data_IF_722388114149
#
_entry.id   IF_722388114149
#
_cell.length_a   1.000
_cell.length_b   1.000
_cell.length_c   1.000
_cell.angle_alpha   90.00
_cell.angle_beta   90.00
_cell.angle_gamma   90.00
#
_symmetry.space_group_name_H-M   'P 1'
#
loop_
_entity.id
_entity.type
_entity.pdbx_description
1 polymer ?
#
# COMPACT_ATOMS: atom_id res chain seq x y z
N UNK A 1 -9.06 -39.74 3.41
CA UNK A 1 -9.00 -38.74 4.47
C UNK A 1 -9.20 -36.89 3.87
N UNK A 2 -9.76 -36.88 3.02
CA UNK A 2 -9.32 -35.93 2.16
C UNK A 2 -10.36 -34.26 2.58
N UNK A 3 -11.84 -34.73 2.95
CA UNK A 3 -13.10 -33.85 2.98
C UNK A 3 -13.18 -33.34 4.15
N UNK A 4 -12.07 -33.35 4.96
CA UNK A 4 -12.33 -32.16 6.27
C UNK A 4 -11.48 -31.24 6.18
N UNK A 5 -10.21 -31.48 5.62
CA UNK A 5 -9.46 -29.94 5.34
C UNK A 5 -10.31 -29.04 4.66
N UNK A 6 -10.72 -28.91 3.32
CA UNK A 6 -11.26 -28.71 2.32
C UNK A 6 -12.56 -27.65 3.19
N UNK A 7 -13.17 -28.38 3.93
CA UNK A 7 -14.54 -27.82 4.75
C UNK A 7 -13.51 -26.67 5.47
N UNK A 8 -12.58 -27.34 6.41
CA UNK A 8 -12.34 -25.95 7.25
C UNK A 8 -11.23 -24.87 7.00
N UNK A 9 -10.98 -25.00 5.58
CA UNK A 9 -10.35 -23.82 4.91
C UNK A 9 -11.82 -23.27 4.14
N UNK A 10 -12.70 -23.30 3.72
CA UNK A 10 -13.98 -23.15 3.06
C UNK A 10 -14.24 -22.27 4.34
N UNK A 11 -14.36 -22.47 5.67
CA UNK A 11 -14.64 -21.98 6.86
C UNK A 11 -13.96 -20.82 7.51
N UNK A 12 -12.57 -20.73 7.19
CA UNK A 12 -11.42 -19.51 6.99
C UNK A 12 -12.40 -18.41 5.93
N UNK A 13 -12.52 -18.78 4.91
CA UNK A 13 -12.11 -17.63 3.75
C UNK A 13 -13.40 -17.17 4.27
N UNK A 14 -14.68 -17.74 4.77
CA UNK A 14 -15.95 -16.93 4.83
C UNK A 14 -15.63 -16.61 5.96
N UNK A 15 -15.11 -16.43 6.69
CA UNK A 15 -14.97 -15.69 8.10
C UNK A 15 -14.04 -14.40 7.73
N UNK A 16 -12.86 -14.37 7.13
CA UNK A 16 -12.39 -13.39 6.40
C UNK A 16 -13.13 -12.26 5.83
N UNK A 17 -13.91 -13.25 4.84
CA UNK A 17 -14.81 -13.07 4.10
C UNK A 17 -16.12 -11.38 4.78
N UNK A 18 -16.60 -12.02 6.02
CA UNK A 18 -18.01 -11.83 6.29
C UNK A 18 -17.17 -9.98 7.58
N UNK A 19 -15.43 -10.40 7.74
CA UNK A 19 -14.64 -9.54 8.14
C UNK A 19 -14.14 -8.48 7.49
N UNK A 20 -13.73 -9.01 6.59
CA UNK A 20 -13.97 -7.53 5.22
C UNK A 20 -15.20 -6.54 4.94
N UNK A 21 -16.42 -7.70 4.46
CA UNK A 21 -17.56 -7.07 4.30
C UNK A 21 -17.74 -6.23 5.58
N UNK A 22 -18.26 -6.60 6.55
CA UNK A 22 -17.98 -6.03 7.62
C UNK A 22 -17.43 -4.84 8.20
N UNK A 23 -16.09 -5.17 7.97
CA UNK A 23 -15.59 -3.52 7.90
C UNK A 23 -15.87 -2.45 6.76
N UNK A 24 -15.58 -2.86 5.27
CA UNK A 24 -16.06 -2.17 4.46
C UNK A 24 -17.53 -1.20 4.78
N UNK A 25 -18.30 -2.23 4.82
CA UNK A 25 -19.62 -1.32 5.04
C UNK A 25 -20.54 -0.67 5.93
N UNK A 26 -19.48 -0.43 7.33
CA UNK A 26 -19.09 0.42 8.63
C UNK A 26 -18.19 1.53 8.31
N UNK A 27 -17.56 1.57 6.84
CA UNK A 27 -17.02 2.83 6.47
C UNK A 27 -15.52 3.06 6.95
N UNK A 28 -14.87 1.74 7.33
CA UNK A 28 -13.82 1.63 8.22
C UNK A 28 -12.74 1.47 7.48
N UNK A 29 -13.02 0.45 6.04
CA UNK A 29 -11.77 -0.49 5.61
C UNK A 29 -11.23 0.79 5.06
N UNK A 30 -10.63 0.70 5.46
CA UNK A 30 -9.02 1.28 4.66
C UNK A 30 -8.20 0.77 4.19
N UNK A 31 -7.01 1.18 3.43
CA UNK A 31 -5.87 0.22 2.89
C UNK A 31 -4.76 -0.53 3.82
N UNK A 32 -4.88 0.41 4.74
CA UNK A 32 -4.01 -0.41 5.75
C UNK A 32 -4.81 -1.44 6.67
N UNK A 33 -6.31 -1.16 7.35
CA UNK A 33 -6.82 -2.18 8.39
C UNK A 33 -6.87 -3.29 7.07
N UNK A 34 -7.10 -2.82 5.98
CA UNK A 34 -7.31 -4.55 4.51
C UNK A 34 -6.06 -5.02 5.09
N UNK A 35 -4.65 -4.77 5.10
CA UNK A 35 -3.59 -5.03 5.13
C UNK A 35 -3.31 -5.65 6.40
N UNK A 36 -3.61 -5.25 7.45
CA UNK A 36 -3.71 -5.97 8.84
C UNK A 36 -4.75 -7.41 9.10
N UNK A 37 -5.96 -7.41 8.52
CA UNK A 37 -6.35 -8.23 8.37
C UNK A 37 -5.98 -9.31 7.54
N UNK A 38 -5.87 -8.94 6.33
CA UNK A 38 -5.37 -10.00 5.85
C UNK A 38 -3.53 -10.63 6.49
N UNK A 39 -2.82 -9.96 6.73
CA UNK A 39 -1.06 -10.57 7.96
C UNK A 39 -2.10 -11.39 8.55
N UNK A 40 -2.90 -10.91 9.62
CA UNK A 40 -3.11 -11.61 10.73
C UNK A 40 -4.18 -13.04 10.20
N UNK A 41 -4.33 -12.97 8.88
CA UNK A 41 -4.75 -14.77 8.62
C UNK A 41 -3.74 -15.06 7.39
N UNK A 42 -2.45 -14.61 7.76
CA UNK A 42 -1.27 -15.03 6.89
C UNK A 42 -0.48 -16.48 6.59
N UNK A 43 -0.53 -16.63 8.28
CA UNK A 43 -0.28 -17.88 9.12
C UNK A 43 -1.41 -18.97 8.98
N UNK A 44 -2.73 -18.78 8.44
CA UNK A 44 -3.40 -19.50 8.41
C UNK A 44 -3.75 -20.36 6.98
N UNK A 45 -4.00 -21.33 6.69
CA UNK A 45 -4.31 -22.28 5.28
C UNK A 45 -5.92 -21.66 5.05
N UNK A 46 -5.47 -20.43 4.47
CA UNK A 46 -6.68 -19.96 3.81
C UNK A 46 -7.01 -20.07 2.28
N UNK A 47 -8.12 -20.41 1.81
CA UNK A 47 -7.73 -20.69 0.49
C UNK A 47 -8.33 -19.26 -0.09
N UNK A 48 -7.60 -18.26 -0.31
CA UNK A 48 -7.68 -17.09 -1.17
C UNK A 48 -8.27 -17.13 -2.43
N UNK A 49 -8.29 -18.23 -3.80
CA UNK A 49 -8.73 -18.53 -4.60
C UNK A 49 -10.32 -19.18 -4.38
N UNK A 50 -10.95 -19.46 -3.12
CA UNK A 50 -12.51 -19.71 -3.30
C UNK A 50 -13.41 -18.57 -3.38
N UNK A 51 -14.75 -19.25 -4.09
CA UNK A 51 -15.92 -18.33 -4.28
C UNK A 51 -16.02 -17.47 -3.25
N UNK A 52 -16.19 -16.01 -3.50
CA UNK A 52 -16.65 -15.26 -2.44
C UNK A 52 -18.01 -15.44 -2.32
N UNK A 53 -19.05 -15.51 -1.49
CA UNK A 53 -20.37 -16.13 -1.40
C UNK A 53 -21.43 -14.70 -0.57
N UNK A 54 -20.38 -14.29 0.09
CA UNK A 54 -21.13 -13.24 0.86
C UNK A 54 -20.83 -11.83 0.21
N UNK A 55 -21.54 -11.11 0.45
CA UNK A 55 -22.23 -9.51 -0.36
C UNK A 55 -22.16 -8.54 0.48
N UNK A 56 -21.66 -7.23 0.39
CA UNK A 56 -21.85 -5.81 0.78
C UNK A 56 -23.31 -5.81 1.00
N UNK A 57 -23.49 -4.45 1.59
CA UNK A 57 -24.92 -3.64 0.87
C UNK A 57 -24.98 -3.22 -0.38
N UNK A 58 -24.01 -3.00 -1.55
CA UNK A 58 -23.76 -2.30 -2.34
C UNK A 58 -23.70 -3.40 -3.42
N UNK A 59 -24.07 -4.89 -2.78
CA UNK A 59 -23.86 -6.16 -3.75
C UNK A 59 -22.52 -6.27 -4.23
N UNK A 60 -21.19 -5.80 -3.93
CA UNK A 60 -20.08 -6.23 -4.08
C UNK A 60 -19.27 -7.37 -3.28
N UNK A 61 -18.48 -8.15 -3.91
CA UNK A 61 -18.17 -8.96 -3.68
C UNK A 61 -17.02 -8.74 -2.73
N UNK A 62 -16.14 -9.95 -2.12
CA UNK A 62 -14.76 -9.57 -1.27
C UNK A 62 -14.02 -8.56 -2.21
N UNK A 63 -13.58 -9.74 -3.60
CA UNK A 63 -12.65 -9.51 -4.39
C UNK A 63 -12.67 -8.50 -5.37
N UNK A 64 -14.13 -7.51 -5.20
CA UNK A 64 -14.60 -6.10 -5.65
C UNK A 64 -13.97 -5.56 -4.76
N UNK A 65 -14.34 -5.51 -3.91
CA UNK A 65 -14.08 -4.89 -2.20
C UNK A 65 -12.32 -4.44 -2.39
N UNK A 66 -11.50 -5.24 -2.09
CA UNK A 66 -10.41 -5.52 -1.91
C UNK A 66 -9.43 -4.72 -2.85
N UNK A 67 -10.20 -5.06 -4.18
CA UNK A 67 -10.18 -4.38 -5.56
C UNK A 67 -9.90 -2.78 -5.10
N UNK A 68 -11.13 -2.47 -5.02
CA UNK A 68 -11.63 -0.57 -5.37
C UNK A 68 -10.83 -0.42 -3.52
N UNK A 69 -10.53 -0.92 -2.80
CA UNK A 69 -9.69 -0.53 -1.82
C UNK A 69 -8.04 -0.10 -2.18
N UNK A 70 -7.36 -0.83 -2.91
CA UNK A 70 -6.03 -0.92 -2.83
C UNK A 70 -5.77 -0.38 -4.55
N UNK A 71 -6.69 -0.20 -5.57
CA UNK A 71 -6.36 0.28 -7.00
C UNK A 71 -7.47 1.10 -6.77
N UNK A 72 -8.33 2.16 -6.80
CA UNK A 72 -9.40 3.03 -6.86
C UNK A 72 -9.26 3.19 -8.39
N UNK A 73 -10.38 3.18 -8.83
CA UNK A 73 -10.33 3.49 -10.52
C UNK A 73 -10.16 2.15 -11.33
N UNK A 74 -10.25 0.77 -10.70
CA UNK A 74 -10.40 -0.37 -11.86
C UNK A 74 -11.93 -1.12 -11.38
N UNK A 75 -11.73 -1.27 -12.79
CA UNK A 75 -13.57 -1.54 -13.18
C UNK A 75 -13.53 -3.03 -12.94
N UNK A 76 -14.53 -3.94 -12.06
CA UNK A 76 -14.63 -4.92 -12.07
C UNK A 76 -14.63 -6.11 -13.13
N UNK A 77 -14.15 -5.37 -13.77
CA UNK A 77 -13.83 -7.30 -14.96
C UNK A 77 -13.15 -8.09 -14.70
N UNK A 78 -12.41 -7.92 -13.81
CA UNK A 78 -11.06 -8.90 -13.93
C UNK A 78 -11.16 -8.79 -12.23
N UNK A 79 -11.74 -8.49 -11.39
CA UNK A 79 -11.75 -8.16 -9.97
C UNK A 79 -11.06 -9.52 -9.15
N UNK A 80 -11.44 -10.75 -9.42
CA UNK A 80 -10.41 -11.63 -9.01
C UNK A 80 -9.53 -11.84 -9.05
N UNK A 81 -8.72 -11.56 -10.68
CA UNK A 81 -7.35 -11.33 -10.96
C UNK A 81 -6.99 -10.35 -10.19
N UNK A 82 -7.21 -9.16 -10.70
CA UNK A 82 -6.20 -8.36 -9.83
C UNK A 82 -6.16 -8.44 -8.11
N UNK A 83 -7.42 -8.96 -7.77
CA UNK A 83 -7.18 -9.37 -5.86
C UNK A 83 -5.77 -10.70 -5.87
N UNK A 84 -5.90 -11.69 -6.52
CA UNK A 84 -5.28 -12.60 -6.72
C UNK A 84 -3.84 -12.02 -7.02
N UNK A 85 -3.35 -10.81 -7.59
CA UNK A 85 -2.38 -10.32 -7.67
C UNK A 85 -2.19 -8.88 -6.57
N UNK A 86 -2.93 -8.67 -5.93
CA UNK A 86 -2.68 -8.02 -4.97
C UNK A 86 -2.17 -9.08 -3.42
N UNK A 87 -3.09 -10.14 -3.07
CA UNK A 87 -2.71 -11.12 -2.12
C UNK A 87 -1.61 -11.29 -2.34
N UNK A 88 -1.11 -12.18 -3.70
CA UNK A 88 0.15 -12.61 -3.88
C UNK A 88 1.50 -11.91 -4.00
N UNK A 89 1.05 -10.77 -3.88
CA UNK A 89 2.41 -10.02 -4.00
C UNK A 89 2.42 -9.39 -2.38
N UNK A 90 1.12 -9.19 -1.40
CA UNK A 90 1.55 -9.20 0.24
C UNK A 90 1.78 -10.50 0.83
N UNK A 91 1.56 -11.64 0.33
CA UNK A 91 2.15 -12.89 0.78
C UNK A 91 3.50 -13.25 0.19
N UNK A 92 3.98 -13.02 -0.76
CA UNK A 92 5.18 -13.00 -1.43
C UNK A 92 6.29 -12.05 -0.93
N UNK A 93 5.98 -10.36 -0.32
CA UNK A 93 6.54 -9.76 -0.17
C UNK A 93 6.49 -9.60 1.60
N UNK A 94 6.24 -10.40 2.39
CA UNK A 94 6.28 -10.26 4.00
C UNK A 94 8.07 -10.00 3.54
N UNK A 95 8.09 -9.09 4.11
CA UNK A 95 9.41 -8.07 5.07
C UNK A 95 8.78 -9.04 6.44
N UNK A 96 9.83 -9.85 7.09
CA UNK A 96 9.69 -10.10 8.66
C UNK A 96 8.96 -8.54 9.29
N UNK A 97 7.63 -8.71 9.86
CA UNK A 97 7.58 -7.87 10.89
C UNK A 97 8.40 -7.88 12.15
N UNK A 98 9.38 -7.30 11.87
CA UNK A 98 10.14 -7.22 12.88
C UNK A 98 9.55 -5.79 12.95
N UNK A 99 8.77 -6.32 14.20
CA UNK A 99 8.67 -4.32 15.09
C UNK A 99 9.39 -3.87 14.95
N UNK A 100 9.94 -2.94 13.99
CA UNK A 100 10.80 -1.65 13.82
C UNK A 100 9.92 -0.35 14.91
N UNK A 101 10.89 -0.30 15.85
CA UNK A 101 10.99 0.04 17.18
C UNK A 101 11.40 1.72 16.31
N UNK A 102 10.26 2.54 16.71
CA UNK A 102 10.73 4.16 15.75
C UNK A 102 11.84 4.09 15.85
N UNK A 103 12.56 4.24 14.86
CA UNK A 103 13.80 4.85 14.13
C UNK A 103 13.77 6.14 14.78
N UNK A 104 14.33 6.31 15.93
CA UNK A 104 14.16 8.24 16.53
C UNK A 104 14.67 9.12 15.33
N UNK A 105 13.78 9.81 14.99
CA UNK A 105 14.40 11.39 14.28
C UNK A 105 15.49 11.99 14.42
N UNK A 106 16.12 11.41 15.44
CA UNK A 106 17.83 11.88 16.01
C UNK A 106 18.30 12.34 14.64
N UNK A 107 18.55 11.81 13.80
CA UNK A 107 19.35 11.63 12.27
C UNK A 107 18.79 13.54 11.63
N UNK A 108 17.30 13.35 11.64
CA UNK A 108 16.79 14.53 11.03
C UNK A 108 17.04 16.48 12.09
N UNK A 109 16.96 15.73 13.11
CA UNK A 109 17.46 16.67 14.07
C UNK A 109 18.62 17.52 13.86
N UNK A 110 19.67 16.44 13.75
CA UNK A 110 21.24 16.59 13.85
C UNK A 110 21.19 17.04 12.17
N UNK A 111 21.10 16.84 11.20
CA UNK A 111 20.84 17.93 10.11
C UNK A 111 20.39 19.01 10.07
N UNK A 112 19.60 19.52 10.92
CA UNK A 112 18.56 20.48 10.87
C UNK A 112 19.42 21.69 12.03
N UNK A 113 20.70 20.71 13.26
CA UNK A 113 21.55 21.69 13.82
C UNK A 113 22.84 22.08 13.66
N UNK A 114 23.05 21.42 12.30
CA UNK A 114 24.32 21.82 11.78
C UNK A 114 24.30 23.22 10.51
N UNK A 115 23.20 23.77 10.65
CA UNK A 115 22.78 24.72 9.47
C UNK A 115 23.64 26.18 10.14
N UNK A 116 24.03 26.22 10.91
CA UNK A 116 24.95 27.46 11.75
C UNK A 116 26.28 27.88 12.57
N UNK A 117 27.46 27.59 11.35
CA UNK A 117 28.05 28.60 11.48
C UNK A 117 29.14 29.15 10.20
N UNK A 118 29.37 29.77 10.24
CA UNK A 118 30.40 30.84 8.93
C UNK A 118 31.89 30.01 8.99
N UNK A 119 32.73 30.67 8.19
CA UNK A 119 33.08 31.08 6.55
C UNK A 119 34.31 30.02 6.38
N UNK A 120 34.54 30.22 5.21
CA UNK A 120 36.29 29.66 4.86
C UNK A 120 36.27 30.65 3.22
N UNK A 121 37.25 31.52 3.60
CA UNK A 121 37.62 32.39 2.60
C UNK A 121 39.04 31.64 2.07
N UNK A 122 38.27 31.47 0.44
CA UNK A 122 39.64 31.04 -0.06
C UNK A 122 39.74 31.40 -1.74
N UNK A 123 39.97 32.04 -2.52
CA UNK A 123 40.37 32.54 -3.21
C UNK A 123 40.90 31.32 -4.37
N UNK A 124 40.31 30.88 -5.11
CA UNK A 124 40.43 30.25 -6.97
C UNK A 124 39.96 30.80 -7.74
N UNK A 125 40.26 31.80 -8.82
CA UNK A 125 39.76 31.51 -10.11
C UNK A 125 38.92 30.70 -10.51
N UNK A 126 38.18 31.41 -11.25
CA UNK A 126 37.25 31.10 -11.99
C UNK A 126 37.75 30.66 -13.71
N UNK A 127 37.16 29.59 -14.11
CA UNK A 127 36.68 29.79 -15.37
C UNK A 127 34.88 29.51 -15.39
N UNK A 128 34.08 30.46 -16.12
CA UNK A 128 32.95 29.83 -16.06
C UNK A 128 32.25 28.67 -16.66
N UNK A 129 31.11 27.69 -16.15
CA UNK A 129 30.43 27.42 -16.54
C UNK A 129 29.04 27.57 -16.14
N UNK A 130 28.37 28.18 -17.18
CA UNK A 130 26.95 28.62 -17.34
C UNK A 130 25.86 27.23 -16.90
N UNK A 131 25.67 26.83 -15.64
CA UNK A 131 24.61 26.08 -15.92
C UNK A 131 23.89 27.44 -15.57
N UNK A 132 22.56 27.19 -16.52
CA UNK A 132 21.32 28.14 -16.66
C UNK A 132 20.68 27.50 -15.82
N UNK A 133 20.49 28.27 -15.21
CA UNK A 133 19.56 28.04 -14.01
C UNK A 133 18.09 27.54 -14.21
N UNK A 134 17.35 26.56 -14.51
CA UNK A 134 16.17 25.51 -14.95
C UNK A 134 15.26 27.05 -14.08
N UNK A 135 14.81 28.03 -15.55
CA UNK A 135 13.89 28.98 -15.25
C UNK A 135 12.74 28.67 -16.05
N UNK A 136 11.60 27.90 -15.04
CA UNK A 136 10.61 27.37 -15.68
C UNK A 136 9.43 28.57 -16.38
N UNK A 137 9.45 29.70 -16.29
CA UNK A 137 8.33 30.91 -16.13
C UNK A 137 9.14 31.40 -18.10
N UNK A 138 10.52 30.58 -18.32
CA UNK A 138 10.92 31.15 -19.62
C UNK A 138 10.45 30.07 -20.73
N UNK A 139 9.43 28.84 -20.45
CA UNK A 139 8.90 28.13 -21.65
C UNK A 139 7.57 28.41 -21.82
N UNK A 140 6.87 29.63 -20.73
CA UNK A 140 5.31 30.05 -21.02
C UNK A 140 5.24 31.53 -22.11
N UNK A 141 5.04 30.46 -22.98
CA UNK A 141 4.50 30.94 -24.57
C UNK A 141 2.93 31.65 -24.38
N UNK A 142 2.87 33.20 -24.37
CA UNK A 142 1.76 33.31 -24.59
C UNK A 142 0.65 33.02 -25.84
N UNK A 143 -0.74 32.49 -25.23
CA UNK A 143 -1.50 32.32 -26.21
C UNK A 143 -2.11 33.49 -26.77
N UNK A 144 -1.97 33.67 -27.91
CA UNK A 144 -2.47 34.85 -28.63
C UNK A 144 -3.67 34.45 -29.85
#
# INVERSE_FOLDING_TARGET
>A
MATRASKKSNGLFSLVERQVLGLYDAGVLSPAVLHHVIAAYAGLDVDWNDDARARTVDDRSLHEVVVLTMIPGHASRNARKDFLSVIEHWMGDQPAVEAEEPEPDDELLTQLSSATKKPRTQERKAPARKSAAFNPLVKARPLR
#
